data_IF_128346246903
#
_entry.id   IF_128346246903
#
_cell.length_a   1.000
_cell.length_b   1.000
_cell.length_c   1.000
_cell.angle_alpha   90.00
_cell.angle_beta   90.00
_cell.angle_gamma   90.00
#
_symmetry.space_group_name_H-M   'P 1'
#
loop_
_entity.id
_entity.type
_entity.pdbx_description
1 polymer ?
#
# COMPACT_ATOMS: atom_id res chain seq x y z
N UNK A 1 -26.33 33.73 0.81
CA UNK A 1 -25.25 33.94 0.81
C UNK A 1 -24.71 32.77 -0.38
N UNK A 2 -24.44 33.69 -1.47
CA UNK A 2 -23.26 32.62 -2.39
C UNK A 2 -22.37 31.60 -2.36
N UNK A 3 -22.89 30.63 -2.59
CA UNK A 3 -21.55 29.69 -1.74
C UNK A 3 -20.49 29.96 -2.82
N UNK A 4 -19.51 30.90 -1.84
CA UNK A 4 -18.08 30.46 -2.53
C UNK A 4 -17.67 29.27 -3.21
N UNK A 5 -17.40 29.05 -4.02
CA UNK A 5 -17.39 27.72 -4.94
C UNK A 5 -15.95 26.91 -4.52
N UNK A 6 -16.00 26.22 -3.37
CA UNK A 6 -14.52 26.29 -2.83
C UNK A 6 -13.50 25.31 -4.18
N UNK A 7 -12.95 26.07 -4.19
CA UNK A 7 -11.93 25.63 -5.82
C UNK A 7 -10.69 24.87 -5.12
N UNK A 8 -11.22 23.37 -5.16
CA UNK A 8 -9.85 22.44 -4.56
C UNK A 8 -8.49 22.36 -5.81
N UNK A 9 -7.39 22.23 -4.68
CA UNK A 9 -6.71 22.09 -5.20
C UNK A 9 -6.27 20.53 -5.51
N UNK A 10 -6.43 20.94 -7.31
CA UNK A 10 -6.52 18.98 -8.37
C UNK A 10 -4.97 18.95 -8.81
N UNK A 11 -4.07 20.32 -9.29
CA UNK A 11 -3.10 19.95 -9.51
C UNK A 11 -2.46 19.18 -9.21
N UNK A 12 -1.70 18.48 -7.63
CA UNK A 12 -0.94 17.98 -7.22
C UNK A 12 -2.10 16.31 -7.52
N UNK A 13 -3.29 16.00 -7.29
CA UNK A 13 -3.81 15.22 -7.43
C UNK A 13 -3.46 14.60 -9.08
N UNK A 14 -3.76 15.67 -10.19
CA UNK A 14 -3.10 14.85 -11.74
C UNK A 14 -1.98 15.02 -11.51
N UNK A 15 -0.94 15.20 -10.84
CA UNK A 15 0.56 14.89 -11.39
C UNK A 15 0.29 13.64 -10.36
N UNK A 16 0.10 13.09 -9.47
CA UNK A 16 -0.08 11.36 -8.97
C UNK A 16 -0.48 10.31 -9.85
N UNK A 17 -2.14 11.03 -10.62
CA UNK A 17 -2.11 10.21 -11.38
C UNK A 17 -1.57 9.99 -12.63
N UNK A 18 -0.59 11.10 -13.57
CA UNK A 18 0.27 10.98 -14.43
C UNK A 18 1.04 10.36 -13.96
N UNK A 19 2.03 10.39 -12.75
CA UNK A 19 2.97 9.43 -12.54
C UNK A 19 2.50 8.31 -12.37
N UNK A 20 1.57 7.54 -11.53
CA UNK A 20 1.05 6.55 -11.68
C UNK A 20 1.19 6.01 -13.23
N UNK A 21 0.79 6.41 -13.93
CA UNK A 21 0.43 5.86 -15.12
C UNK A 21 1.67 5.92 -16.14
N UNK A 22 2.70 6.59 -15.77
CA UNK A 22 4.00 6.40 -16.24
C UNK A 22 4.51 5.04 -15.37
N UNK A 23 4.60 5.11 -14.18
CA UNK A 23 5.34 3.65 -13.05
C UNK A 23 4.31 2.88 -13.61
N UNK A 24 3.09 2.79 -13.97
CA UNK A 24 2.41 1.42 -14.59
C UNK A 24 2.95 0.66 -16.05
N UNK A 25 3.25 1.96 -16.84
CA UNK A 25 3.73 1.49 -18.28
C UNK A 25 4.92 1.04 -17.86
N UNK A 26 6.16 1.75 -17.18
CA UNK A 26 7.43 1.28 -16.45
C UNK A 26 7.31 -0.11 -15.99
N UNK A 27 6.60 -0.36 -15.26
CA UNK A 27 6.68 -1.91 -14.44
C UNK A 27 6.10 -2.80 -15.27
N UNK A 28 4.99 -2.46 -16.08
CA UNK A 28 4.70 -4.00 -16.81
C UNK A 28 5.41 -4.24 -17.89
N UNK A 29 6.07 -3.39 -18.21
CA UNK A 29 6.99 -4.03 -19.63
C UNK A 29 8.33 -4.49 -18.58
N UNK A 30 8.75 -4.01 -17.65
CA UNK A 30 9.62 -4.52 -17.28
C UNK A 30 9.15 -6.49 -16.90
N UNK A 31 7.58 -6.34 -16.18
CA UNK A 31 6.75 -7.52 -15.84
C UNK A 31 6.93 -8.68 -17.67
N UNK A 32 6.70 -8.30 -18.33
CA UNK A 32 6.59 -8.44 -19.96
C UNK A 32 8.13 -9.19 -20.19
N UNK A 33 9.13 -8.13 -19.81
CA UNK A 33 10.57 -8.75 -20.29
C UNK A 33 10.91 -9.71 -18.79
N UNK A 34 10.64 -9.69 -17.88
CA UNK A 34 11.14 -10.94 -17.08
C UNK A 34 9.81 -12.37 -17.69
N UNK A 35 9.10 -11.65 -18.30
CA UNK A 35 8.39 -12.44 -18.49
C UNK A 35 8.87 -13.55 -19.56
N UNK A 36 9.57 -13.17 -20.05
CA UNK A 36 10.29 -13.33 -21.42
C UNK A 36 11.52 -13.85 -20.90
N UNK A 37 12.54 -13.20 -20.09
CA UNK A 37 13.56 -14.33 -19.50
C UNK A 37 13.30 -15.44 -18.83
N UNK A 38 12.17 -16.06 -18.11
CA UNK A 38 11.53 -16.95 -18.04
C UNK A 38 11.70 -18.35 -19.02
N UNK A 39 11.05 -17.72 -20.45
CA UNK A 39 10.77 -18.52 -20.96
C UNK A 39 11.99 -18.59 -22.16
N UNK A 40 13.31 -17.79 -22.37
CA UNK A 40 14.42 -17.57 -23.12
C UNK A 40 14.97 -16.83 -22.10
N UNK A 41 15.55 -17.49 -21.47
CA UNK A 41 16.88 -17.52 -20.57
C UNK A 41 18.21 -16.89 -21.45
N UNK A 42 18.31 -16.63 -22.05
CA UNK A 42 19.47 -16.01 -23.48
C UNK A 42 19.07 -14.82 -23.39
N UNK A 43 17.82 -13.95 -22.74
CA UNK A 43 17.12 -12.51 -22.68
C UNK A 43 18.34 -12.13 -21.00
N UNK A 44 18.56 -12.72 -20.51
CA UNK A 44 19.59 -12.19 -19.52
C UNK A 44 21.03 -11.87 -19.86
N UNK A 45 21.44 -11.51 -21.33
CA UNK A 45 22.15 -10.85 -21.89
C UNK A 45 23.77 -11.25 -20.96
N UNK A 46 24.07 -12.30 -20.10
CA UNK A 46 25.00 -13.04 -19.09
C UNK A 46 25.28 -11.51 -18.11
N UNK A 47 24.51 -10.20 -18.14
CA UNK A 47 24.76 -8.47 -17.48
C UNK A 47 24.41 -9.15 -16.38
N UNK A 48 24.98 -8.34 -14.95
CA UNK A 48 25.30 -8.25 -13.73
C UNK A 48 23.66 -7.45 -13.15
N UNK A 49 23.52 -6.32 -14.42
CA UNK A 49 22.44 -5.62 -14.05
C UNK A 49 20.56 -6.07 -14.72
N UNK A 50 21.33 -6.73 -15.84
CA UNK A 50 19.96 -7.02 -16.84
C UNK A 50 19.27 -8.58 -16.51
N UNK A 51 19.87 -8.86 -14.80
CA UNK A 51 19.45 -10.72 -14.92
C UNK A 51 17.65 -10.49 -14.34
N UNK A 52 17.12 -11.56 -14.15
CA UNK A 52 15.59 -11.90 -13.66
C UNK A 52 15.73 -11.75 -12.08
N UNK A 53 16.79 -12.14 -11.37
CA UNK A 53 17.10 -12.50 -9.72
C UNK A 53 16.93 -10.67 -9.31
N UNK A 54 17.49 -9.92 -10.09
CA UNK A 54 17.37 -7.91 -10.02
C UNK A 54 16.49 -7.41 -10.17
N UNK A 55 16.19 -7.80 -11.45
CA UNK A 55 14.75 -7.14 -12.10
C UNK A 55 13.35 -7.72 -11.29
N UNK A 56 13.40 -8.44 -11.33
CA UNK A 56 11.75 -8.82 -10.40
C UNK A 56 11.43 -7.98 -8.74
N UNK A 57 12.17 -7.70 -7.96
CA UNK A 57 12.10 -7.04 -7.38
C UNK A 57 11.92 -5.15 -7.56
N UNK A 58 12.46 -5.49 -8.98
CA UNK A 58 12.60 -3.59 -9.21
C UNK A 58 10.94 -3.69 -9.89
N UNK A 59 10.64 -4.78 -10.94
CA UNK A 59 8.99 -4.89 -11.12
C UNK A 59 8.56 -4.66 -9.93
N UNK A 60 8.18 -5.62 -9.19
CA UNK A 60 6.92 -5.80 -7.61
C UNK A 60 7.15 -4.59 -7.45
N UNK A 61 8.50 -3.53 -6.78
CA UNK A 61 8.36 -2.27 -6.44
C UNK A 61 7.77 -1.43 -7.36
N UNK A 62 8.14 -1.41 -8.54
CA UNK A 62 7.83 -0.44 -9.46
C UNK A 62 6.16 -0.37 -9.43
N UNK A 63 5.36 -1.90 -9.84
CA UNK A 63 4.33 -1.98 -9.94
C UNK A 63 3.67 -1.35 -8.28
N UNK A 64 3.83 -2.40 -7.32
CA UNK A 64 3.50 -1.26 -5.82
C UNK A 64 3.34 -0.57 -5.40
N UNK A 65 4.99 0.14 -5.44
CA UNK A 65 4.87 1.68 -5.30
C UNK A 65 4.67 2.26 -6.24
N UNK A 66 4.97 2.30 -7.15
CA UNK A 66 5.53 3.27 -8.48
C UNK A 66 4.10 3.48 -9.06
N UNK A 67 3.14 2.24 -9.38
CA UNK A 67 1.73 2.30 -9.91
C UNK A 67 0.69 2.70 -8.77
N UNK A 68 0.18 1.83 -7.65
CA UNK A 68 -0.58 1.64 -6.39
C UNK A 68 -0.49 2.60 -5.42
N UNK A 69 0.61 2.72 -5.26
CA UNK A 69 0.78 3.79 -4.21
C UNK A 69 0.61 5.20 -4.64
N UNK A 70 1.02 5.44 -5.36
CA UNK A 70 0.97 6.95 -6.92
C UNK A 70 -0.62 7.13 -6.53
N UNK A 71 -1.56 6.46 -7.54
CA UNK A 71 -2.27 6.56 -7.79
C UNK A 71 -3.47 6.40 -6.12
N UNK A 72 -3.20 6.00 -5.32
CA UNK A 72 -3.99 5.63 -3.51
C UNK A 72 -3.77 7.13 -2.69
N UNK A 73 -2.01 7.63 -3.34
CA UNK A 73 -2.25 8.62 -2.60
C UNK A 73 -2.80 9.88 -3.48
N UNK A 74 -2.94 10.03 -4.39
CA UNK A 74 -3.78 10.94 -5.26
C UNK A 74 -5.26 10.81 -5.36
N UNK A 75 -5.37 9.71 -5.15
CA UNK A 75 -7.38 9.40 -4.76
C UNK A 75 -7.40 10.12 -3.51
N UNK A 76 -6.75 9.40 -2.62
CA UNK A 76 -7.11 9.82 -1.12
C UNK A 76 -7.42 11.12 -0.62
N UNK A 77 -5.90 12.30 -1.71
CA UNK A 77 -5.97 13.39 -1.62
C UNK A 77 -7.82 14.47 -2.12
N UNK A 78 -7.80 13.53 -3.82
CA UNK A 78 -8.98 14.30 -4.19
C UNK A 78 -10.64 13.63 -3.45
N UNK A 79 -10.57 12.62 -2.79
CA UNK A 79 -11.93 11.78 -1.89
C UNK A 79 -12.00 13.03 -0.90
N UNK A 80 -10.60 13.06 -0.23
CA UNK A 80 -10.90 13.85 1.23
C UNK A 80 -11.14 15.43 1.28
N UNK A 81 -10.43 15.71 0.23
CA UNK A 81 -11.08 17.82 -0.31
C UNK A 81 -12.62 17.60 -0.45
N UNK A 82 -13.20 16.71 -1.20
CA UNK A 82 -14.44 16.59 -1.48
C UNK A 82 -15.77 16.53 -1.08
N UNK A 83 -15.08 15.34 0.10
CA UNK A 83 -15.84 14.45 1.34
C UNK A 83 -15.98 15.11 2.45
N UNK A 84 -14.78 16.19 2.61
CA UNK A 84 -14.69 16.92 3.48
C UNK A 84 -14.62 18.49 3.59
N UNK A 85 -15.70 19.17 1.93
CA UNK A 85 -15.41 19.97 1.28
C UNK A 85 -14.65 20.87 2.25
N UNK A 86 -13.42 21.11 1.75
CA UNK A 86 -12.46 21.88 2.33
C UNK A 86 -11.12 21.17 1.29
N UNK A 87 -10.47 22.78 1.24
CA UNK A 87 -8.99 22.68 0.50
C UNK A 87 -8.42 21.72 1.32
N UNK A 88 -7.24 21.19 0.74
CA UNK A 88 -6.29 20.40 1.20
C UNK A 88 -5.38 20.99 2.24
N UNK A 89 -4.89 20.88 3.66
CA UNK A 89 -4.30 21.24 5.11
C UNK A 89 -3.07 22.35 4.51
N UNK A 90 -2.15 22.01 3.39
CA UNK A 90 -1.26 22.92 3.17
C UNK A 90 -0.78 22.11 1.70
N UNK A 91 -0.65 23.31 0.66
CA UNK A 91 0.13 22.78 -0.68
C UNK A 91 0.94 22.78 -0.98
N UNK A 92 2.04 23.25 -0.33
CA UNK A 92 3.77 23.06 -0.20
C UNK A 92 3.68 21.82 0.29
N UNK A 93 3.36 21.40 0.93
CA UNK A 93 3.68 19.83 1.80
C UNK A 93 3.20 19.04 0.42
N UNK A 94 1.79 18.87 0.12
CA UNK A 94 1.40 18.27 -0.94
C UNK A 94 2.28 17.63 -1.91
N UNK A 95 3.17 18.84 -2.63
CA UNK A 95 4.31 19.00 -3.08
C UNK A 95 5.06 18.10 -2.75
N UNK A 96 5.76 18.30 -1.48
CA UNK A 96 7.04 17.97 -0.62
C UNK A 96 6.43 16.41 -0.78
N UNK A 97 5.45 15.65 -0.55
CA UNK A 97 5.11 14.29 -0.57
C UNK A 97 5.10 13.65 -1.84
N UNK A 98 4.43 14.42 -3.01
CA UNK A 98 4.72 14.03 -4.32
C UNK A 98 6.57 13.71 -4.78
N UNK A 99 7.21 15.01 -4.63
CA UNK A 99 8.35 14.69 -4.95
C UNK A 99 9.08 13.40 -4.10
N UNK A 100 8.80 13.83 -2.77
CA UNK A 100 9.54 12.97 -1.93
C UNK A 100 9.57 11.65 -2.56
N UNK A 101 8.21 10.92 -2.78
CA UNK A 101 7.64 10.16 -2.68
C UNK A 101 8.28 9.58 -4.70
N UNK A 102 8.13 10.57 -5.36
CA UNK A 102 8.81 10.42 -6.78
C UNK A 102 10.26 9.78 -6.35
N UNK A 103 11.00 11.07 -5.59
CA UNK A 103 12.69 10.27 -5.61
C UNK A 103 13.15 8.90 -4.90
N UNK A 104 12.17 8.89 -3.90
CA UNK A 104 12.29 7.27 -3.53
C UNK A 104 11.99 6.35 -4.51
N UNK A 105 11.20 6.40 -5.48
CA UNK A 105 11.22 5.25 -6.71
C UNK A 105 12.52 5.58 -7.59
N UNK A 106 12.93 7.05 -7.68
CA UNK A 106 14.13 6.93 -8.58
C UNK A 106 14.68 6.54 -7.83
N UNK A 107 15.06 5.87 -6.75
CA UNK A 107 16.49 6.22 -5.59
C UNK A 107 16.18 4.13 -5.62
N UNK A 108 14.79 3.70 -5.93
CA UNK A 108 14.86 2.32 -5.45
C UNK A 108 15.02 1.70 -7.59
N UNK A 109 14.61 2.94 -8.25
CA UNK A 109 15.11 1.64 -9.99
C UNK A 109 16.28 2.15 -9.97
N UNK A 110 17.23 2.95 -9.58
CA UNK A 110 18.44 2.98 -9.56
C UNK A 110 19.27 1.78 -8.29
N UNK A 111 18.71 1.51 -7.46
CA UNK A 111 19.33 0.65 -6.01
C UNK A 111 19.01 -0.76 -6.35
N UNK A 112 18.20 -1.22 -6.93
CA UNK A 112 17.93 -2.74 -7.08
C UNK A 112 18.68 -3.14 -8.16
N UNK A 113 18.62 -2.49 -9.41
CA UNK A 113 19.76 -3.39 -10.42
C UNK A 113 21.21 -3.24 -9.92
N UNK A 114 21.32 -2.61 -9.10
CA UNK A 114 22.82 -2.19 -8.76
C UNK A 114 22.73 -3.15 -8.10
N UNK A 115 21.86 -4.22 -7.08
CA UNK A 115 22.12 -5.18 -6.15
C UNK A 115 22.10 -4.78 -4.94
N UNK A 116 21.41 -3.72 -4.42
CA UNK A 116 21.55 -2.87 -3.23
C UNK A 116 19.98 -3.85 -2.53
N UNK A 117 20.22 -4.69 -1.63
CA UNK A 117 18.49 -5.62 -1.50
C UNK A 117 18.74 -6.06 -0.28
N UNK A 118 17.70 -5.85 0.77
CA UNK A 118 17.65 -6.49 1.92
C UNK A 118 16.86 -7.85 2.10
N UNK A 119 16.84 -8.47 0.68
CA UNK A 119 16.35 -10.15 -0.05
C UNK A 119 14.77 -10.29 0.61
N UNK A 120 14.38 -9.31 1.46
CA UNK A 120 12.92 -9.12 2.42
C UNK A 120 12.05 -8.81 0.90
N UNK A 121 10.92 -9.39 0.62
CA UNK A 121 9.96 -9.17 -0.81
C UNK A 121 8.85 -8.04 -0.22
N UNK A 122 8.76 -7.18 -0.74
CA UNK A 122 7.93 -5.89 -0.57
C UNK A 122 8.66 -4.95 0.40
N UNK A 123 10.20 -5.44 0.79
CA UNK A 123 10.50 -4.14 1.58
C UNK A 123 12.30 -4.28 1.18
N UNK A 124 12.20 -4.35 -0.09
CA UNK A 124 13.79 -5.47 -0.65
C UNK A 124 14.70 -3.45 -0.53
N UNK A 125 14.41 -2.53 -0.23
CA UNK A 125 15.05 -1.08 -0.22
C UNK A 125 15.71 -1.59 1.03
N UNK A 126 17.49 -0.78 0.79
CA UNK A 126 17.98 -0.98 2.23
C UNK A 126 17.14 0.45 3.40
N UNK A 127 17.93 0.63 4.25
CA UNK A 127 17.49 1.14 5.25
C UNK A 127 17.38 2.43 4.91
N UNK A 128 18.49 3.55 3.92
CA UNK A 128 18.50 4.90 4.03
C UNK A 128 17.13 5.05 2.91
N UNK A 129 16.74 4.67 2.43
CA UNK A 129 15.61 4.48 1.56
C UNK A 129 14.24 4.27 2.65
N UNK A 130 14.66 3.67 2.94
CA UNK A 130 13.49 2.81 4.01
C UNK A 130 13.06 4.07 5.40
N UNK A 131 14.42 5.24 5.58
CA UNK A 131 13.82 6.54 6.25
C UNK A 131 13.02 6.90 5.42
N UNK A 132 13.47 6.95 4.13
CA UNK A 132 13.31 8.30 3.50
C UNK A 132 11.18 8.06 3.44
N UNK A 133 11.26 6.62 3.14
CA UNK A 133 10.02 6.42 2.70
C UNK A 133 9.30 6.96 4.24
N UNK A 134 10.00 6.23 5.52
CA UNK A 134 8.97 6.67 6.98
C UNK A 134 8.80 8.31 6.81
N UNK A 135 9.86 8.94 6.36
CA UNK A 135 9.40 10.10 6.76
C UNK A 135 8.14 11.00 5.56
N UNK A 136 8.51 10.20 4.65
CA UNK A 136 7.19 11.27 3.24
C UNK A 136 6.40 10.96 4.00
N UNK A 137 6.07 8.95 4.17
CA UNK A 137 4.77 8.52 4.73
C UNK A 137 4.17 9.31 5.93
N UNK A 138 5.14 9.82 6.91
CA UNK A 138 4.56 10.75 7.96
C UNK A 138 4.18 12.04 7.47
N UNK A 139 4.66 12.69 6.33
CA UNK A 139 4.23 14.21 5.82
C UNK A 139 2.99 13.67 5.13
N UNK A 140 2.89 12.51 4.44
CA UNK A 140 1.53 12.37 3.72
C UNK A 140 0.72 12.05 5.16
N UNK A 141 0.67 11.37 6.20
CA UNK A 141 -0.22 11.23 7.43
C UNK A 141 -0.65 12.71 7.89
N UNK A 142 0.32 13.36 7.79
CA UNK A 142 -0.08 14.80 8.69
C UNK A 142 -0.59 15.60 7.80
N UNK A 143 -0.60 15.44 6.51
CA UNK A 143 -1.14 16.55 5.33
C UNK A 143 -2.58 15.74 4.74
N UNK A 144 -2.70 14.26 4.88
CA UNK A 144 -4.33 13.41 4.75
C UNK A 144 -4.95 13.93 6.07
N UNK A 145 -4.79 13.45 7.28
CA UNK A 145 -5.52 13.90 8.96
C UNK A 145 -5.33 15.04 9.19
N UNK A 146 -4.99 16.21 8.56
CA UNK A 146 -4.64 17.61 8.77
C UNK A 146 -5.95 17.88 8.28
N UNK A 147 -6.17 17.50 6.77
CA UNK A 147 -7.00 18.07 5.59
C UNK A 147 -8.61 17.27 6.36
N UNK A 148 -8.73 15.97 6.86
CA UNK A 148 -10.16 15.73 7.75
C UNK A 148 -10.43 16.41 9.33
N UNK A 149 -9.27 16.74 9.24
CA UNK A 149 -9.27 17.88 10.97
C UNK A 149 -9.71 19.32 10.13
N UNK A 150 -9.60 19.80 9.11
CA UNK A 150 -10.38 21.01 8.52
C UNK A 150 -11.70 21.03 8.12
N UNK A 151 -12.30 19.69 8.07
CA UNK A 151 -13.50 19.27 7.36
C UNK A 151 -14.34 20.08 7.42
N UNK A 152 -15.59 20.54 6.85
CA UNK A 152 -17.20 21.18 7.16
C UNK A 152 -17.99 20.48 7.47
N UNK A 153 -17.92 19.32 7.39
CA UNK A 153 -18.71 18.31 7.42
C UNK A 153 -18.88 17.40 8.63
N UNK A 154 -19.75 17.13 9.57
CA UNK A 154 -19.51 16.63 11.06
C UNK A 154 -19.04 15.41 11.08
N UNK A 155 -20.22 13.88 10.10
CA UNK A 155 -19.29 13.13 9.77
C UNK A 155 -18.20 12.91 8.96
N UNK A 156 -17.44 11.88 8.98
CA UNK A 156 -16.45 11.20 8.39
C UNK A 156 -16.83 10.61 6.92
N UNK A 157 -16.69 10.52 5.84
CA UNK A 157 -17.20 9.53 4.59
C UNK A 157 -16.50 8.25 4.77
N UNK A 158 -16.70 6.90 4.95
CA UNK A 158 -16.41 6.08 5.06
C UNK A 158 -15.07 5.71 4.50
N UNK A 159 -14.97 6.02 3.17
CA UNK A 159 -13.90 5.73 2.10
C UNK A 159 -12.75 6.80 2.98
N UNK A 160 -12.83 7.85 3.69
CA UNK A 160 -11.59 8.17 4.19
C UNK A 160 -11.28 7.78 5.92
N UNK A 161 -12.40 6.64 6.31
CA UNK A 161 -12.08 5.32 7.58
C UNK A 161 -11.17 4.82 6.48
N UNK A 162 -11.07 3.99 5.43
CA UNK A 162 -10.08 2.72 5.00
C UNK A 162 -8.91 4.00 4.31
N UNK A 163 -9.23 4.69 4.11
CA UNK A 163 -7.56 5.68 3.71
C UNK A 163 -7.11 5.82 5.17
N UNK A 164 -7.54 6.15 6.11
CA UNK A 164 -6.88 6.43 7.52
C UNK A 164 -6.10 5.04 8.20
N UNK A 165 -7.29 4.08 7.90
CA UNK A 165 -6.56 2.49 8.60
C UNK A 165 -5.50 2.23 7.67
N UNK A 166 -5.53 2.18 5.90
CA UNK A 166 -4.56 1.94 5.31
C UNK A 166 -3.09 3.01 5.79
N UNK A 167 -3.22 4.20 5.72
CA UNK A 167 -2.18 5.46 6.06
C UNK A 167 -1.23 4.54 7.53
N UNK A 168 -2.72 4.46 8.70
CA UNK A 168 -2.37 4.27 10.08
C UNK A 168 -1.24 2.74 10.09
N UNK A 169 -1.96 1.73 9.57
CA UNK A 169 -1.51 0.62 9.63
C UNK A 169 -0.08 0.52 8.57
N UNK A 170 0.10 1.05 7.22
CA UNK A 170 0.86 0.69 6.53
C UNK A 170 2.24 1.16 6.98
N UNK A 171 1.74 2.36 7.97
CA UNK A 171 3.66 2.98 8.67
C UNK A 171 3.88 2.05 10.17
N UNK A 172 2.82 1.37 10.77
CA UNK A 172 3.22 0.94 11.62
C UNK A 172 3.77 -0.92 11.15
N UNK A 173 3.47 -1.59 10.44
CA UNK A 173 4.15 -2.62 10.09
C UNK A 173 5.43 -2.34 8.87
N UNK A 174 5.27 -1.28 7.89
CA UNK A 174 6.83 -0.96 7.40
C UNK A 174 7.59 -0.58 8.33
N UNK A 175 7.54 0.10 9.37
CA UNK A 175 8.38 0.34 10.70
C UNK A 175 8.96 -0.75 11.16
N UNK A 176 8.09 -1.89 11.69
CA UNK A 176 8.37 -2.84 12.12
C UNK A 176 8.84 -3.65 11.45
N UNK A 177 8.65 -4.02 9.91
CA UNK A 177 9.28 -5.30 9.16
C UNK A 177 10.76 -4.54 9.22
N UNK A 178 10.54 -3.51 8.47
CA UNK A 178 12.54 -3.33 8.32
C UNK A 178 13.31 -1.96 9.66
N UNK A 179 12.86 -3.07 10.74
CA UNK A 179 14.34 -2.88 11.94
C UNK A 179 14.95 -3.73 11.33
N UNK A 180 16.01 -2.73 11.32
CA UNK A 180 17.47 -3.60 10.46
C UNK A 180 18.67 -3.17 11.58
N UNK A 181 19.63 -3.84 11.75
CA UNK A 181 20.86 -3.08 12.13
C UNK A 181 21.79 -2.49 10.77
N UNK A 182 22.39 -1.37 10.41
CA UNK A 182 22.64 -1.28 9.39
C UNK A 182 24.33 -1.25 9.70
N UNK A 183 24.82 -1.91 8.46
CA UNK A 183 26.29 -2.33 8.59
C UNK A 183 27.20 -1.39 7.46
N UNK A 184 26.79 -0.98 6.80
CA UNK A 184 27.02 -0.02 5.29
C UNK A 184 26.05 1.02 5.20
N UNK A 185 26.34 1.64 4.27
CA UNK A 185 25.25 2.39 3.49
C UNK A 185 24.12 1.70 3.10
N UNK A 186 24.62 1.22 2.55
CA UNK A 186 24.05 0.22 1.74
C UNK A 186 23.52 -1.51 1.92
N UNK A 187 24.09 -1.73 3.00
CA UNK A 187 23.92 -3.20 3.86
C UNK A 187 23.45 -2.89 5.81
N UNK A 188 22.41 -3.58 5.87
CA UNK A 188 21.69 -3.81 6.84
C UNK A 188 21.38 -5.15 6.87
N UNK A 189 21.04 -5.66 8.50
CA UNK A 189 20.83 -7.06 8.78
C UNK A 189 19.42 -7.29 9.16
N UNK A 190 18.54 -7.60 8.95
CA UNK A 190 17.16 -7.96 9.82
C UNK A 190 17.95 -7.97 11.48
N UNK A 191 17.11 -6.91 12.57
CA UNK A 191 16.97 -7.32 13.50
C UNK A 191 16.46 -9.07 14.15
N UNK A 192 15.60 -9.39 13.45
CA UNK A 192 14.58 -10.60 13.50
C UNK A 192 15.62 -11.99 12.92
N UNK A 193 15.39 -13.06 13.07
CA UNK A 193 16.26 -14.49 12.44
C UNK A 193 15.12 -15.51 12.40
N UNK A 194 15.36 -16.40 11.29
CA UNK A 194 14.59 -17.74 11.37
C UNK A 194 13.20 -17.59 11.33
N UNK A 195 12.32 -18.17 11.65
CA UNK A 195 11.09 -18.30 11.86
C UNK A 195 10.43 -17.13 12.20
N UNK A 196 11.22 -16.66 13.52
CA UNK A 196 10.47 -15.18 13.63
C UNK A 196 10.43 -14.08 12.48
N UNK A 197 11.64 -14.13 12.04
CA UNK A 197 11.94 -13.11 10.83
C UNK A 197 10.95 -13.19 9.40
N UNK A 198 10.60 -14.90 9.41
CA UNK A 198 9.50 -15.13 8.36
C UNK A 198 8.26 -14.79 8.88
N UNK A 199 7.93 -14.96 10.25
CA UNK A 199 6.51 -14.61 10.54
C UNK A 199 6.33 -13.16 10.11
N UNK A 200 7.55 -12.37 10.64
CA UNK A 200 7.49 -10.80 10.80
C UNK A 200 7.47 -10.35 9.28
N UNK A 201 8.13 -11.22 8.33
CA UNK A 201 8.36 -11.00 6.83
C UNK A 201 6.74 -10.82 6.18
N UNK A 202 5.99 -11.95 6.69
CA UNK A 202 4.46 -12.55 5.56
C UNK A 202 3.54 -11.65 6.44
N UNK A 203 3.67 -11.10 7.74
CA UNK A 203 2.70 -10.43 8.50
C UNK A 203 2.80 -8.85 6.95
N UNK A 204 4.11 -8.19 7.24
CA UNK A 204 4.34 -7.46 6.33
C UNK A 204 3.74 -7.47 5.02
N UNK A 205 3.90 -8.48 4.35
CA UNK A 205 3.88 -8.53 2.38
C UNK A 205 2.32 -9.40 2.60
N UNK A 206 1.51 -9.92 3.64
CA UNK A 206 0.21 -9.93 3.79
C UNK A 206 -1.00 -8.36 3.68
N UNK A 207 -0.40 -8.72 4.97
CA UNK A 207 -0.74 -6.86 5.61
C UNK A 207 -0.71 -5.44 3.89
N UNK A 208 0.72 -5.77 3.88
CA UNK A 208 1.20 -4.69 2.62
C UNK A 208 -0.13 -4.42 1.59
N UNK A 209 -0.24 -6.35 1.22
CA UNK A 209 -1.72 -6.44 -0.12
C UNK A 209 -2.77 -5.92 0.47
N UNK A 210 -3.26 -6.45 1.63
CA UNK A 210 -4.66 -6.01 2.37
C UNK A 210 -4.79 -4.37 2.80
N UNK A 211 -4.26 -3.67 2.72
CA UNK A 211 -3.91 -2.64 3.31
C UNK A 211 -3.80 -1.61 1.72
N UNK A 212 -2.92 -1.84 1.25
CA UNK A 212 -2.46 -0.95 -0.22
C UNK A 212 -3.77 -1.58 -1.24
N UNK A 213 -3.46 -2.51 -1.33
CA UNK A 213 -4.05 -3.22 -2.87
C UNK A 213 -6.16 -3.82 -2.22
N UNK A 214 -6.46 -3.70 -1.42
CA UNK A 214 -7.38 -4.09 -0.98
C UNK A 214 -8.26 -2.80 -0.18
N UNK A 215 -7.63 -2.54 1.31
CA UNK A 215 -8.30 -1.20 2.11
C UNK A 215 -8.53 -0.14 0.79
N UNK A 216 -7.17 0.19 0.09
CA UNK A 216 -7.17 1.39 -0.36
C UNK A 216 -8.08 1.48 -1.68
N UNK A 217 -7.78 0.61 -2.38
CA UNK A 217 -9.19 0.11 -3.50
C UNK A 217 -9.84 0.62 -3.38
N UNK A 218 -10.45 -0.46 -2.46
CA UNK A 218 -12.46 -0.69 -1.54
C UNK A 218 -12.63 1.14 -1.09
N UNK A 219 -11.79 2.20 -0.50
CA UNK A 219 -11.79 3.12 -0.67
C UNK A 219 -11.81 4.16 -1.62
N UNK A 220 -11.12 3.75 -2.85
CA UNK A 220 -11.66 4.77 -3.99
C UNK A 220 -12.83 3.76 -4.42
N UNK A 221 -13.31 2.89 -4.65
CA UNK A 221 -14.53 2.42 -4.66
C UNK A 221 -16.01 2.91 -4.35
N UNK A 222 -15.24 3.28 -2.92
CA UNK A 222 -16.80 3.88 -2.22
C UNK A 222 -17.16 5.23 -2.75
N UNK A 223 -16.11 5.49 -3.36
CA UNK A 223 -16.26 7.18 -3.99
C UNK A 223 -16.31 6.83 -5.52
N UNK A 224 -15.70 6.11 -6.12
CA UNK A 224 -16.17 6.46 -7.76
C UNK A 224 -17.02 5.64 -8.02
N UNK A 225 -17.68 4.19 -7.67
CA UNK A 225 -18.54 3.47 -8.07
C UNK A 225 -19.96 3.85 -7.46
N UNK A 226 -21.08 4.38 -8.65
CA UNK A 226 -22.14 5.33 -7.86
C UNK A 226 -23.18 4.03 -7.79
N UNK A 227 -23.82 4.63 -6.67
CA UNK A 227 -25.01 3.72 -5.80
C UNK A 227 -25.96 3.84 -6.77
N UNK A 228 -26.76 2.76 -6.81
CA UNK A 228 -28.84 2.79 -7.19
C UNK A 228 -29.27 3.65 -6.18
N UNK A 229 -29.90 4.46 -6.44
CA UNK A 229 -30.73 5.57 -5.75
C UNK A 229 -32.33 5.05 -4.67
N UNK A 230 -31.85 3.85 -4.15
CA UNK A 230 -33.02 3.40 -3.34
C UNK A 230 -32.70 3.17 -1.84
N UNK A 231 -34.00 3.96 -1.05
CA UNK A 231 -33.47 3.81 0.22
C UNK A 231 -33.23 2.73 1.13
N UNK A 232 -33.58 1.27 0.79
CA UNK A 232 -33.43 0.40 1.75
C UNK A 232 -32.00 0.14 1.10
N UNK A 233 -31.32 0.55 -0.08
CA UNK A 233 -29.70 -0.20 -0.09
C UNK A 233 -28.91 0.92 0.93
N UNK A 234 -29.17 2.24 0.90
CA UNK A 234 -28.70 2.87 1.76
C UNK A 234 -28.25 2.58 3.46
N UNK A 235 -29.39 2.01 4.10
CA UNK A 235 -29.22 1.95 5.08
C UNK A 235 -28.59 0.26 5.15
N UNK A 236 -28.68 -0.72 4.49
CA UNK A 236 -27.51 -2.26 4.28
C UNK A 236 -26.48 -1.92 4.07
N UNK A 237 -26.11 -0.74 2.82
CA UNK A 237 -25.09 -0.27 2.53
C UNK A 237 -24.13 0.38 3.93
N UNK A 238 -24.91 1.20 4.53
CA UNK A 238 -24.50 1.76 5.05
C UNK A 238 -23.63 0.52 6.63
N UNK A 239 -24.42 -0.41 7.10
CA UNK A 239 -24.57 -1.23 8.03
C UNK A 239 -23.03 -2.52 7.67
N UNK A 240 -23.47 -2.41 5.79
CA UNK A 240 -22.26 -3.49 5.37
C UNK A 240 -21.05 -2.95 5.31
N UNK A 241 -21.12 -1.48 5.23
CA UNK A 241 -19.65 -0.56 4.83
C UNK A 241 -19.06 -0.22 6.58
N UNK A 242 -19.53 -0.06 7.60
CA UNK A 242 -19.17 -0.42 8.79
C UNK A 242 -18.80 -1.70 8.91
N UNK A 243 -19.84 -2.72 9.20
CA UNK A 243 -19.20 -4.23 9.49
C UNK A 243 -18.18 -5.11 8.70
N UNK A 244 -17.92 -4.55 7.48
CA UNK A 244 -17.37 -4.48 6.44
C UNK A 244 -15.99 -3.82 6.84
N UNK A 245 -15.96 -2.66 7.22
CA UNK A 245 -15.09 -2.24 7.63
C UNK A 245 -14.23 -2.47 8.92
N UNK A 246 -14.97 -2.73 9.95
CA UNK A 246 -14.53 -3.23 11.20
C UNK A 246 -14.07 -4.62 10.76
N UNK A 247 -14.22 -5.62 9.69
CA UNK A 247 -14.29 -6.87 9.95
C UNK A 247 -12.90 -7.28 9.29
N UNK A 248 -12.55 -6.38 7.81
CA UNK A 248 -11.20 -5.95 7.36
C UNK A 248 -10.08 -5.66 8.04
N UNK A 249 -10.34 -4.47 9.00
CA UNK A 249 -9.40 -4.01 9.96
C UNK A 249 -9.01 -4.90 10.94
N UNK A 250 -10.01 -5.55 11.83
CA UNK A 250 -9.52 -6.92 12.96
C UNK A 250 -9.14 -8.07 12.46
N UNK A 251 -10.21 -9.23 11.20
CA UNK A 251 -9.45 -10.16 10.61
C UNK A 251 -8.68 -9.91 9.36
N UNK A 252 -8.56 -8.67 8.79
CA UNK A 252 -7.37 -8.42 7.50
C UNK A 252 -6.01 -8.03 8.21
N UNK A 253 -5.62 -8.11 9.40
CA UNK A 253 -4.72 -7.90 10.27
C UNK A 253 -4.08 -9.38 11.05
N UNK A 254 -4.94 -10.43 10.90
CA UNK A 254 -4.77 -11.90 11.62
C UNK A 254 -4.52 -12.82 10.85
N UNK A 255 -4.97 -13.14 9.49
CA UNK A 255 -4.13 -14.08 8.58
C UNK A 255 -2.97 -13.83 8.26
N UNK A 256 -1.88 -13.40 8.86
CA UNK A 256 -0.46 -14.12 9.17
C UNK A 256 -0.23 -15.23 9.03
N UNK A 257 -0.96 -16.42 8.75
CA UNK A 257 -0.81 -17.69 8.90
C UNK A 257 -1.24 -17.88 7.65
N UNK A 258 -1.69 -17.37 6.91
CA UNK A 258 -1.80 -17.94 5.42
C UNK A 258 -0.99 -18.55 5.22
N UNK A 259 0.05 -18.17 5.43
CA UNK A 259 1.84 -18.52 4.90
C UNK A 259 2.27 -19.94 5.33
N UNK A 260 1.82 -19.83 6.68
CA UNK A 260 2.24 -21.08 7.38
C UNK A 260 2.37 -21.85 6.98
N UNK A 261 0.96 -22.19 6.15
CA UNK A 261 -0.04 -23.03 5.37
C UNK A 261 0.91 -23.85 4.13
N UNK A 262 1.57 -22.69 3.76
CA UNK A 262 2.99 -23.34 2.46
C UNK A 262 4.00 -23.26 2.60
N UNK A 263 4.66 -22.74 3.86
CA UNK A 263 6.31 -23.53 4.29
C UNK A 263 6.18 -24.33 5.55
N UNK A 264 4.77 -24.12 6.46
CA UNK A 264 5.12 -25.26 7.78
C UNK A 264 4.29 -26.21 7.20
N UNK A 265 4.66 -27.16 6.36
CA UNK A 265 4.40 -29.25 6.03
C UNK A 265 5.42 -29.25 7.42
N UNK A 266 6.66 -28.52 7.64
CA UNK A 266 7.60 -29.46 9.04
C UNK A 266 7.24 -28.84 10.59
N UNK A 267 6.52 -27.80 10.79
CA UNK A 267 6.33 -27.63 12.22
C UNK A 267 4.81 -27.39 12.50
N UNK A 268 3.78 -27.89 12.86
CA UNK A 268 2.80 -27.95 13.99
C UNK A 268 2.87 -27.06 14.80
N UNK A 269 1.97 -25.73 14.93
CA UNK A 269 2.10 -25.08 16.02
C UNK A 269 0.98 -24.53 16.33
N UNK A 270 0.58 -23.74 17.58
CA UNK A 270 -0.74 -22.99 18.11
C UNK A 270 -1.19 -21.51 16.66
N UNK A 271 0.20 -21.45 16.28
CA UNK A 271 -0.62 -20.43 15.62
C UNK A 271 -0.76 -21.16 14.19
N UNK A 272 -0.80 -21.63 13.66
CA UNK A 272 -1.41 -22.61 12.40
C UNK A 272 -3.02 -22.44 13.01
N UNK A 273 -3.47 -23.49 13.78
CA UNK A 273 -4.85 -23.48 14.15
C UNK A 273 -5.65 -22.39 14.12
N UNK A 274 -5.25 -20.96 15.36
CA UNK A 274 -6.02 -19.88 15.32
C UNK A 274 -6.01 -19.23 13.59
N UNK A 275 -5.45 -19.89 12.78
CA UNK A 275 -6.06 -19.33 10.98
C UNK A 275 -7.03 -20.15 10.29
N UNK A 276 -6.95 -20.99 10.84
CA UNK A 276 -8.11 -22.25 10.02
C UNK A 276 -9.31 -21.51 10.66
N UNK A 277 -9.67 -21.20 11.70
CA UNK A 277 -10.50 -20.27 12.24
C UNK A 277 -10.92 -18.85 11.68
N UNK A 278 -10.17 -17.51 11.76
CA UNK A 278 -9.97 -16.72 11.16
C UNK A 278 -10.71 -16.02 9.43
N UNK A 279 -9.13 -17.16 8.78
CA UNK A 279 -9.65 -17.51 7.51
C UNK A 279 -10.93 -18.00 7.18
N UNK A 280 -11.57 -18.96 7.44
CA UNK A 280 -12.54 -19.45 7.35
C UNK A 280 -13.95 -18.65 7.58
N UNK A 281 -13.54 -17.81 8.45
CA UNK A 281 -14.59 -16.98 9.43
C UNK A 281 -14.47 -15.68 8.48
N UNK A 282 -13.59 -15.07 7.65
CA UNK A 282 -13.60 -13.83 6.55
C UNK A 282 -13.85 -14.39 5.41
N UNK A 283 -14.16 -15.86 5.17
CA UNK A 283 -14.58 -16.38 3.81
C UNK A 283 -15.89 -16.70 4.03
N UNK A 284 -16.37 -17.16 5.30
CA UNK A 284 -18.10 -17.04 5.36
C UNK A 284 -18.62 -15.82 5.36
N UNK A 285 -17.97 -15.06 6.37
CA UNK A 285 -18.42 -13.32 6.09
C UNK A 285 -18.28 -12.49 4.50
N UNK A 286 -17.70 -13.07 3.72
CA UNK A 286 -17.88 -12.64 2.40
C UNK A 286 -19.16 -13.48 1.49
N UNK A 287 -19.27 -14.77 2.01
CA UNK A 287 -19.99 -15.57 1.29
C UNK A 287 -21.59 -15.38 1.95
N UNK A 288 -21.46 -14.68 2.88
CA UNK A 288 -23.22 -14.24 3.00
C UNK A 288 -23.55 -12.73 2.83
N UNK A 289 -22.84 -12.19 1.38
CA UNK A 289 -22.93 -11.05 1.36
C UNK A 289 -23.58 -11.00 -0.42
N UNK A 290 -23.72 -13.02 -0.43
CA UNK A 290 -25.33 -13.06 -1.79
C UNK A 290 -26.55 -13.32 -1.38
#
# INVERSE_FOLDING_TARGET
>A
MEQAATQYNTKVVKYFVLASLVWAIVGMIIGVILAAQLYWPVLNFDSQYFQFGRLRPLHTSGVIYGFVVNILMGTSLYIAQRTGRCNLFNQSLSWMVFWGWQLVLFLALISLPAGYTTSKEYAELEWPIDLLIVLVWVLYAVLFFGTIAKRKVDHIFVANWFFAAFIIVIAMIFIVNNLAMPVSLMKSYSVFAGAQDAIVQWWWGHNAVGFLLTAGVIGMNYYFIPKPQTALFTLTACLLSTFGAWLVFTLGQVPTIWFIHRYLFGCKTSASSCHSFFGYHLGLALSTVR
#
